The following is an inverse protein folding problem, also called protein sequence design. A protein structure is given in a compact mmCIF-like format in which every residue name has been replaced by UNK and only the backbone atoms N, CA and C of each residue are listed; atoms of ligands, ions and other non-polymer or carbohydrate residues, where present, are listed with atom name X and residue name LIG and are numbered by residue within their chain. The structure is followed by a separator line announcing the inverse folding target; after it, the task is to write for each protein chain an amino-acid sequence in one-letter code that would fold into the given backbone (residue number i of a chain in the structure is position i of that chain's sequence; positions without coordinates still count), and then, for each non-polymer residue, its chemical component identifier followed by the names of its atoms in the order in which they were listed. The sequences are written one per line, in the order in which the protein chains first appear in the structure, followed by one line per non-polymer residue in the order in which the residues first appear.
data_IF_454117508675
#
_entry.id   IF_454117508675
#
_cell.length_a   1.000
_cell.length_b   1.000
_cell.length_c   1.000
_cell.angle_alpha   90.00
_cell.angle_beta   90.00
_cell.angle_gamma   90.00
#
_symmetry.space_group_name_H-M   'P 1'
#
loop_
_entity.id
_entity.type
_entity.pdbx_description
1 polymer ?
#
# COMPACT_ATOMS: atom_id res chain seq x y z
N UNK A 1 -7.08 19.09 7.67
CA UNK A 1 -7.46 17.12 8.33
C UNK A 1 -6.93 16.89 9.30
N UNK A 2 -7.95 16.81 10.50
CA UNK A 2 -7.19 16.49 12.18
C UNK A 2 -5.69 16.81 12.26
N UNK A 3 -4.63 17.44 12.40
CA UNK A 3 -3.64 17.36 12.91
C UNK A 3 -3.69 17.26 14.58
N UNK A 4 -3.89 15.77 14.48
CA UNK A 4 -4.02 15.32 15.99
C UNK A 4 -3.06 15.54 17.02
N UNK A 5 -2.00 16.37 16.79
CA UNK A 5 -1.10 17.35 17.74
C UNK A 5 -1.14 15.95 18.86
N UNK A 6 -0.40 14.67 18.37
CA UNK A 6 -0.29 13.59 19.53
C UNK A 6 1.06 13.92 19.47
N UNK A 7 1.43 14.22 19.65
CA UNK A 7 2.68 14.97 20.63
C UNK A 7 2.65 14.34 22.27
N UNK A 8 2.33 13.23 22.22
CA UNK A 8 2.52 12.46 23.82
C UNK A 8 2.72 11.08 23.19
N UNK A 9 3.71 10.36 23.87
CA UNK A 9 3.82 9.27 23.77
C UNK A 9 2.34 8.42 24.59
N UNK A 10 1.77 7.89 23.83
CA UNK A 10 0.64 7.05 24.59
C UNK A 10 1.23 6.66 25.70
N UNK A 11 0.39 7.19 27.17
CA UNK A 11 0.79 6.92 28.10
C UNK A 11 0.10 5.27 28.17
N UNK A 12 0.43 3.97 29.17
CA UNK A 12 -0.03 2.78 29.11
C UNK A 12 -1.20 3.03 29.07
N UNK A 13 -2.23 3.43 29.70
CA UNK A 13 -3.73 3.87 29.87
C UNK A 13 -4.28 3.56 28.40
N UNK A 14 -4.04 4.44 27.38
CA UNK A 14 -4.36 4.58 25.91
C UNK A 14 -4.02 3.03 25.31
N UNK A 15 -2.35 2.78 25.86
CA UNK A 15 -1.95 1.74 25.37
C UNK A 15 -2.81 0.30 25.39
N UNK A 16 -3.54 0.40 26.14
CA UNK A 16 -4.28 -0.61 27.00
C UNK A 16 -5.88 -0.09 26.50
N UNK A 17 -6.15 0.80 26.39
CA UNK A 17 -7.19 1.22 25.60
C UNK A 17 -7.48 0.00 23.98
N UNK A 18 -6.38 0.80 23.41
CA UNK A 18 -6.28 0.28 21.93
C UNK A 18 -6.25 -1.16 22.21
N UNK A 19 -5.37 -1.96 22.95
CA UNK A 19 -5.31 -3.21 23.60
C UNK A 19 -6.82 -4.40 23.51
N UNK A 20 -7.56 -2.96 24.36
CA UNK A 20 -9.25 -4.08 24.65
C UNK A 20 -10.02 -3.23 23.14
N UNK A 21 -9.80 -2.74 22.83
CA UNK A 21 -10.47 -2.36 21.34
C UNK A 21 -10.70 -2.93 20.03
N UNK A 22 -8.80 -3.80 20.04
CA UNK A 22 -8.40 -4.33 18.92
C UNK A 22 -8.69 -6.00 18.98
N UNK A 23 -9.23 -6.41 20.77
CA UNK A 23 -9.63 -7.80 21.25
C UNK A 23 -11.52 -7.73 20.87
N UNK A 24 -11.70 -6.70 21.15
CA UNK A 24 -13.18 -6.63 20.84
C UNK A 24 -13.64 -7.22 19.41
N UNK A 25 -13.05 -6.17 18.93
CA UNK A 25 -13.34 -6.13 17.09
C UNK A 25 -12.87 -7.56 16.64
N UNK A 26 -11.85 -8.05 17.28
CA UNK A 26 -11.47 -9.41 16.56
C UNK A 26 -12.36 -10.39 16.91
N UNK A 27 -12.83 -10.46 18.08
CA UNK A 27 -13.77 -11.17 18.68
C UNK A 27 -15.63 -10.87 18.18
N UNK A 28 -15.95 -9.77 17.80
CA UNK A 28 -16.70 -9.69 16.99
C UNK A 28 -16.83 -9.97 15.96
N UNK A 29 -15.44 -10.01 14.86
CA UNK A 29 -14.90 -10.87 13.43
C UNK A 29 -15.25 -12.24 13.31
N UNK A 30 -14.46 -12.22 14.57
CA UNK A 30 -15.13 -14.32 14.56
C UNK A 30 -15.79 -14.62 14.72
N UNK A 31 -16.98 -14.08 15.62
CA UNK A 31 -18.14 -14.39 15.95
C UNK A 31 -18.75 -14.19 14.70
N UNK A 32 -19.21 -13.41 14.24
CA UNK A 32 -19.79 -13.05 12.54
C UNK A 32 -19.62 -14.07 11.35
N UNK A 33 -18.53 -14.17 11.52
CA UNK A 33 -17.61 -15.31 10.77
C UNK A 33 -18.21 -17.08 11.20
N UNK A 34 -18.43 -17.05 11.89
CA UNK A 34 -18.87 -18.34 12.54
C UNK A 34 -20.32 -18.67 12.62
N UNK A 35 -21.22 -17.18 12.23
CA UNK A 35 -22.48 -17.37 12.20
C UNK A 35 -22.44 -17.76 10.55
N UNK A 36 -23.12 -18.53 10.20
CA UNK A 36 -23.82 -19.01 8.81
C UNK A 36 -24.13 -17.39 7.66
N UNK A 37 -24.02 -18.24 6.44
CA UNK A 37 -24.13 -16.58 6.01
C UNK A 37 -25.81 -16.66 5.79
N UNK A 38 -26.16 -15.67 6.14
CA UNK A 38 -27.70 -15.25 5.84
C UNK A 38 -28.11 -15.80 4.11
N UNK A 39 -29.59 -15.78 4.70
CA UNK A 39 -30.18 -16.11 3.23
C UNK A 39 -30.88 -15.11 2.71
N UNK A 40 -30.82 -14.41 3.23
CA UNK A 40 -31.31 -12.84 2.84
C UNK A 40 -29.54 -12.11 2.21
N UNK A 41 -28.88 -12.31 1.29
CA UNK A 41 -27.46 -11.55 0.70
C UNK A 41 -27.25 -10.14 1.24
N UNK A 42 -28.64 -9.49 1.13
CA UNK A 42 -28.26 -7.92 1.38
C UNK A 42 -28.01 -8.15 2.96
N UNK A 43 -28.67 -8.46 3.75
CA UNK A 43 -28.42 -8.06 4.89
C UNK A 43 -27.37 -8.80 5.71
N UNK A 44 -26.69 -9.78 5.03
CA UNK A 44 -25.37 -10.35 5.11
C UNK A 44 -24.21 -9.46 4.99
N UNK A 45 -24.50 -9.08 4.19
CA UNK A 45 -23.58 -7.70 3.32
C UNK A 45 -23.29 -6.48 4.31
N UNK A 46 -24.89 -6.16 4.96
CA UNK A 46 -24.87 -4.96 5.44
C UNK A 46 -24.01 -5.40 6.82
N UNK A 47 -24.58 -6.49 7.32
CA UNK A 47 -23.77 -6.93 8.68
C UNK A 47 -22.05 -6.96 8.50
N UNK A 48 -21.66 -7.60 7.86
CA UNK A 48 -19.98 -7.71 7.38
C UNK A 48 -19.81 -6.35 7.54
N UNK A 49 -20.48 -5.01 6.77
CA UNK A 49 -20.00 -3.85 6.95
C UNK A 49 -20.16 -2.93 8.15
N UNK A 50 -21.18 -3.35 8.92
CA UNK A 50 -21.68 -2.80 10.59
C UNK A 50 -20.08 -3.48 10.78
N UNK A 51 -19.87 -4.49 11.01
CA UNK A 51 -18.55 -5.01 11.48
C UNK A 51 -17.13 -4.55 11.29
N UNK A 52 -16.74 -4.47 10.01
CA UNK A 52 -16.11 -3.96 9.76
C UNK A 52 -15.78 -1.99 10.08
N UNK A 53 -16.68 -1.21 10.73
CA UNK A 53 -17.35 0.18 11.33
C UNK A 53 -15.86 0.08 12.14
N UNK A 54 -15.03 1.21 12.50
CA UNK A 54 -13.60 1.65 12.97
C UNK A 54 -12.57 0.87 13.29
N UNK A 55 -12.55 -0.13 12.56
CA UNK A 55 -11.50 -0.82 12.35
C UNK A 55 -10.07 -0.19 11.33
N UNK A 56 -10.24 0.83 10.33
CA UNK A 56 -9.04 1.47 9.95
C UNK A 56 -8.68 2.55 10.78
N UNK A 57 -9.37 3.22 11.45
CA UNK A 57 -9.59 3.96 12.64
C UNK A 57 -8.44 3.35 13.64
N UNK A 58 -8.52 1.84 14.10
CA UNK A 58 -7.54 1.27 14.84
C UNK A 58 -6.51 0.74 14.14
N UNK A 59 -6.56 0.52 13.05
CA UNK A 59 -5.06 0.11 12.26
C UNK A 59 -4.44 1.21 12.22
N UNK A 60 -4.92 2.59 12.30
CA UNK A 60 -4.48 3.86 11.90
C UNK A 60 -3.11 4.14 13.17
N UNK A 61 -3.77 4.17 14.64
CA UNK A 61 -3.51 3.81 15.35
C UNK A 61 -2.32 2.78 16.00
N UNK A 62 -2.79 1.66 15.49
CA UNK A 62 -1.83 0.65 15.74
C UNK A 62 -0.22 0.95 14.93
N UNK A 63 -0.18 1.62 13.37
CA UNK A 63 0.50 1.79 12.74
C UNK A 63 1.42 2.85 13.65
N UNK A 64 1.19 3.80 14.24
CA UNK A 64 1.91 4.42 15.26
C UNK A 64 2.54 4.00 16.81
N UNK A 65 1.83 2.98 16.75
CA UNK A 65 2.10 2.76 18.28
C UNK A 65 2.53 0.73 18.54
N UNK A 66 2.18 0.25 17.42
CA UNK A 66 2.43 -0.74 17.64
C UNK A 66 3.32 -1.93 16.32
N UNK A 67 3.94 -3.03 16.49
CA UNK A 67 4.49 -3.56 15.19
C UNK A 67 3.60 -4.12 14.24
N UNK A 68 3.90 -3.78 12.93
CA UNK A 68 3.27 -3.67 11.80
C UNK A 68 2.70 -5.77 11.70
N UNK A 69 3.30 -6.15 12.40
CA UNK A 69 2.88 -7.44 12.85
C UNK A 69 1.64 -7.75 13.90
N UNK A 70 1.12 -6.65 14.51
CA UNK A 70 -0.47 -6.50 15.47
C UNK A 70 -1.62 -6.19 13.65
N UNK A 71 -0.98 -4.80 13.04
CA UNK A 71 -1.54 -5.11 12.12
C UNK A 71 -2.72 -5.99 11.01
N UNK A 72 -1.65 -6.33 10.92
CA UNK A 72 -2.36 -7.94 9.86
C UNK A 72 -2.78 -8.81 10.51
N UNK A 73 -2.13 -9.19 11.71
CA UNK A 73 -3.50 -10.64 12.39
C UNK A 73 -4.66 -9.26 12.81
N UNK A 74 -4.88 -8.09 12.65
CA UNK A 74 -6.60 -7.67 12.71
C UNK A 74 -6.71 -7.41 11.17
N UNK A 75 -5.93 -7.67 10.24
CA UNK A 75 -6.72 -8.12 8.95
C UNK A 75 -6.70 -9.51 8.43
N UNK A 76 -6.08 -10.78 9.29
CA UNK A 76 -6.25 -11.58 8.93
C UNK A 76 -8.00 -11.84 9.58
N UNK A 77 -7.78 -11.39 10.87
CA UNK A 77 -9.39 -11.72 11.58
C UNK A 77 -10.68 -11.27 10.49
N UNK A 78 -10.13 -10.20 9.59
CA UNK A 78 -11.39 -9.09 8.63
C UNK A 78 -11.07 -9.58 7.26
N UNK A 79 -10.74 -10.19 6.66
CA UNK A 79 -10.39 -10.81 5.63
C UNK A 79 -11.32 -11.22 4.98
N UNK A 80 -12.45 -12.53 5.88
CA UNK A 80 -13.52 -13.04 5.67
C UNK A 80 -14.33 -12.27 5.69
N UNK A 81 -14.60 -11.12 6.97
CA UNK A 81 -15.65 -10.49 6.84
C UNK A 81 -15.70 -9.34 6.12
N UNK A 82 -15.10 -8.83 5.24
CA UNK A 82 -14.61 -8.11 4.01
C UNK A 82 -15.64 -9.08 2.81
N UNK A 83 -14.60 -10.50 2.67
CA UNK A 83 -15.78 -10.85 1.86
C UNK A 83 -16.90 -11.34 1.83
N UNK A 84 -17.68 -11.53 3.09
CA UNK A 84 -18.70 -11.20 2.94
C UNK A 84 -19.61 -9.96 2.52
N UNK A 85 -18.97 -9.13 2.85
CA UNK A 85 -19.75 -7.81 2.70
C UNK A 85 -19.49 -7.53 0.62
N UNK A 86 -18.81 -8.52 0.06
CA UNK A 86 -18.36 -7.92 -1.49
C UNK A 86 -19.75 -8.77 -2.05
N UNK A 87 -20.25 -8.37 -3.30
CA UNK A 87 -21.48 -9.19 -3.90
C UNK A 87 -21.16 -10.22 -4.91
N UNK A 88 -19.62 -10.33 -5.28
CA UNK A 88 -19.07 -11.95 -5.80
C UNK A 88 -19.05 -12.84 -4.67
N UNK A 89 -19.59 -14.05 -5.48
CA UNK A 89 -20.07 -15.26 -4.64
C UNK A 89 -17.93 -15.60 -3.88
N UNK A 90 -18.62 -16.79 -3.09
CA UNK A 90 -17.24 -17.06 -2.26
C UNK A 90 -15.88 -17.87 -3.46
N UNK A 91 -15.13 -17.45 -3.21
CA UNK A 91 -13.74 -17.94 -4.34
C UNK A 91 -13.88 -16.87 -5.73
N UNK A 92 -14.89 -16.46 -5.91
CA UNK A 92 -15.21 -15.39 -7.33
C UNK A 92 -13.85 -14.27 -7.19
N UNK A 93 -13.22 -13.53 -7.85
CA UNK A 93 -12.42 -12.25 -7.79
C UNK A 93 -13.39 -11.14 -7.55
N UNK A 94 -12.85 -10.77 -6.24
CA UNK A 94 -13.06 -9.54 -6.25
C UNK A 94 -13.56 -8.24 -7.52
N UNK A 95 -14.29 -7.82 -7.82
CA UNK A 95 -14.41 -6.42 -8.76
C UNK A 95 -13.71 -5.23 -8.16
N UNK A 96 -12.46 -4.75 -8.45
CA UNK A 96 -12.02 -4.09 -7.77
C UNK A 96 -12.46 -2.39 -8.15
N UNK A 97 -13.19 -2.51 -9.28
CA UNK A 97 -13.56 -1.03 -9.63
C UNK A 97 -14.67 -1.02 -8.92
N UNK A 98 -15.66 -1.75 -9.19
CA UNK A 98 -17.09 -1.76 -7.94
C UNK A 98 -16.84 -1.19 -6.55
N UNK A 99 -15.47 -2.04 -6.09
CA UNK A 99 -15.50 -1.16 -4.90
C UNK A 99 -14.67 0.02 -4.39
N UNK A 100 -14.03 0.37 -5.57
CA UNK A 100 -13.15 1.51 -5.53
C UNK A 100 -14.37 2.88 -5.75
N UNK A 101 -15.12 2.56 -6.54
CA UNK A 101 -16.44 3.42 -6.64
C UNK A 101 -17.58 3.26 -6.08
N UNK A 102 -17.48 2.22 -4.67
CA UNK A 102 -18.31 2.03 -3.99
C UNK A 102 -18.56 3.23 -2.36
N UNK A 103 -19.36 4.22 -2.31
CA UNK A 103 -19.35 5.22 -1.18
C UNK A 103 -19.14 4.14 -0.07
N UNK A 104 -18.83 3.18 0.32
CA UNK A 104 -18.63 2.83 1.64
C UNK A 104 -16.66 2.97 1.50
N UNK A 105 -16.51 3.69 2.85
CA UNK A 105 -14.93 3.80 3.19
C UNK A 105 -14.43 2.59 3.72
N UNK A 106 -14.87 1.82 4.43
CA UNK A 106 -14.10 0.80 4.79
C UNK A 106 -13.93 -0.80 3.93
N UNK A 107 -14.72 -0.90 2.83
CA UNK A 107 -14.78 -1.88 1.67
C UNK A 107 -13.12 -1.36 0.49
N UNK A 108 -13.31 0.15 0.29
CA UNK A 108 -12.25 0.75 -0.64
C UNK A 108 -11.12 0.93 0.45
N UNK A 109 -10.99 1.05 1.46
CA UNK A 109 -9.95 1.33 2.37
C UNK A 109 -9.12 -0.39 2.70
N UNK A 110 -10.15 -1.50 3.07
CA UNK A 110 -9.53 -2.83 2.52
C UNK A 110 -9.30 -3.58 1.69
N UNK A 111 -9.93 -3.33 0.64
CA UNK A 111 -8.73 -3.33 -0.95
C UNK A 111 -7.66 -2.37 -1.07
N UNK A 112 -7.72 -0.97 -0.90
CA UNK A 112 -6.66 -0.55 -1.06
C UNK A 112 -5.32 -0.91 -0.49
N UNK A 113 -5.89 -0.97 1.00
CA UNK A 113 -4.56 -1.70 2.19
C UNK A 113 -3.86 -2.90 1.58
N UNK A 114 -5.01 -4.41 1.48
CA UNK A 114 -4.85 -5.73 0.91
C UNK A 114 -3.63 -5.48 0.08
N UNK A 115 -4.13 -4.76 -1.39
CA UNK A 115 -2.98 -4.63 -2.35
C UNK A 115 -1.84 -3.79 -1.84
N UNK A 116 -1.74 -2.76 -1.00
CA UNK A 116 -0.55 -2.30 -0.73
C UNK A 116 0.30 -2.94 0.21
N UNK A 117 -0.76 -3.71 0.86
CA UNK A 117 0.56 -4.22 2.27
C UNK A 117 1.05 -5.35 0.96
N UNK A 118 0.28 -6.59 0.08
CA UNK A 118 1.05 -6.89 -0.79
C UNK A 118 2.19 -6.94 -1.55
N UNK A 119 1.98 -5.00 -1.95
CA UNK A 119 3.44 -4.61 -2.71
C UNK A 119 4.63 -4.19 -2.17
N UNK A 120 3.96 -3.89 -0.39
CA UNK A 120 5.00 -3.87 0.72
C UNK A 120 5.46 -4.28 1.13
N UNK A 121 5.42 -5.76 0.94
CA UNK A 121 5.50 -6.45 2.11
C UNK A 121 6.42 -8.12 1.18
N UNK A 122 6.11 -7.98 -0.24
CA UNK A 122 5.69 -9.18 -0.90
C UNK A 122 4.88 -10.07 -0.69
N UNK A 123 4.46 -10.42 -0.30
CA UNK A 123 3.20 -11.13 0.38
C UNK A 123 2.43 -11.23 -0.48
N UNK A 124 1.36 -12.69 -1.31
CA UNK A 124 0.36 -12.60 -2.32
C UNK A 124 -1.01 -11.04 -0.76
N UNK A 125 -1.90 -10.90 -1.57
CA UNK A 125 -2.95 -10.53 -1.36
C UNK A 125 -4.15 -11.56 -0.88
N UNK A 126 -4.76 -10.95 0.29
CA UNK A 126 -5.70 -12.13 1.28
C UNK A 126 -6.94 -12.32 -0.15
N UNK A 127 -7.22 -11.48 -0.69
CA UNK A 127 -8.06 -11.98 -2.03
C UNK A 127 -7.41 -11.91 -3.23
N UNK A 128 -8.23 -12.20 -3.77
CA UNK A 128 -7.87 -12.16 -5.41
C UNK A 128 -8.72 -10.83 -6.24
N UNK A 129 -8.47 -9.81 -7.01
CA UNK A 129 -9.06 -9.03 -7.28
C UNK A 129 -8.64 -8.79 -8.74
N UNK A 130 -10.13 -9.26 -9.26
CA UNK A 130 -10.29 -8.76 -10.66
C UNK A 130 -9.76 -7.06 -11.41
N UNK A 131 -9.21 -7.00 -12.30
CA UNK A 131 -9.05 -5.40 -12.75
C UNK A 131 -9.47 -5.30 -13.85
N UNK A 132 -10.32 -5.57 -14.66
CA UNK A 132 -10.43 -4.75 -16.39
C UNK A 132 -9.86 -3.75 -16.47
N UNK A 133 -8.34 -3.71 -16.79
CA UNK A 133 -7.66 -2.59 -16.83
C UNK A 133 -7.75 -1.61 -17.81
N UNK A 134 -8.16 -0.54 -17.97
CA UNK A 134 -7.77 0.36 -19.56
C UNK A 134 -7.86 2.14 -18.71
N UNK A 135 -7.05 2.64 -20.48
CA UNK A 135 -7.62 4.18 -19.84
C UNK A 135 -9.12 4.79 -18.84
N UNK A 136 -9.62 4.58 -20.37
CA UNK A 136 -11.35 4.55 -20.03
C UNK A 136 -11.90 4.68 -18.41
N UNK A 137 -11.03 3.16 -18.01
CA UNK A 137 -11.49 2.81 -16.74
C UNK A 137 -10.92 3.71 -15.26
N UNK A 138 -9.49 4.18 -15.93
CA UNK A 138 -8.77 5.42 -15.24
C UNK A 138 -9.44 6.90 -15.32
N UNK A 139 -9.67 7.10 -16.36
CA UNK A 139 -10.62 8.45 -16.72
C UNK A 139 -12.13 9.14 -15.53
N UNK A 140 -12.65 7.58 -15.81
CA UNK A 140 -14.22 7.31 -15.02
C UNK A 140 -13.49 7.28 -13.42
N UNK A 141 -12.46 6.47 -13.01
CA UNK A 141 -11.28 6.56 -11.67
C UNK A 141 -11.44 8.47 -11.37
N UNK A 142 -11.20 8.83 -11.69
CA UNK A 142 -10.58 10.37 -11.62
C UNK A 142 -11.75 11.25 -11.82
N UNK A 143 -12.83 10.94 -12.54
CA UNK A 143 -14.20 11.80 -12.73
C UNK A 143 -14.93 11.55 -11.15
N UNK A 144 -14.75 10.34 -10.77
CA UNK A 144 -15.91 10.10 -9.62
C UNK A 144 -15.61 10.34 -8.43
N UNK A 145 -14.32 11.45 -8.58
CA UNK A 145 -14.07 12.05 -7.46
C UNK A 145 -14.69 12.14 -6.29
N UNK A 146 -14.49 10.91 -5.64
CA UNK A 146 -15.25 10.73 -4.04
C UNK A 146 -14.45 11.59 -3.20
N UNK A 147 -15.23 12.69 -2.42
CA UNK A 147 -14.69 13.50 -1.73
C UNK A 147 -13.80 12.66 -0.58
N UNK A 148 -12.33 12.79 -0.65
CA UNK A 148 -11.63 12.15 0.38
C UNK A 148 -12.04 10.71 0.74
N UNK A 149 -10.63 9.69 0.14
CA UNK A 149 -10.54 8.57 0.76
C UNK A 149 -9.25 8.07 0.80
N UNK A 150 -9.12 7.36 0.07
CA UNK A 150 -7.46 6.61 -0.10
C UNK A 150 -6.46 7.74 -0.03
N UNK A 151 -6.35 8.31 -1.81
CA UNK A 151 -5.58 9.34 -1.84
C UNK A 151 -4.94 10.31 -0.35
N UNK A 152 -6.23 10.73 -0.05
CA UNK A 152 -5.71 11.79 1.42
C UNK A 152 -5.22 10.76 2.62
N UNK A 153 -5.00 9.71 2.39
CA UNK A 153 -4.56 8.87 3.54
C UNK A 153 -3.09 8.14 3.02
N UNK A 154 -3.23 8.00 2.19
CA UNK A 154 -2.06 6.82 1.77
C UNK A 154 -1.11 7.48 0.42
N UNK A 155 -1.69 8.77 -0.13
CA UNK A 155 -1.06 9.86 -1.07
C UNK A 155 -1.39 9.09 -2.62
N UNK A 156 -1.70 7.90 -2.34
CA UNK A 156 -1.86 7.08 -4.02
C UNK A 156 -3.18 7.04 -4.50
N UNK A 157 -3.26 7.50 -5.69
CA UNK A 157 -4.25 7.66 -6.52
C UNK A 157 -4.77 6.33 -6.98
N UNK A 158 -6.15 5.97 -7.07
CA UNK A 158 -6.58 4.56 -7.19
C UNK A 158 -6.18 3.93 -8.44
N UNK A 159 -5.86 4.94 -9.94
CA UNK A 159 -5.75 4.65 -10.90
C UNK A 159 -4.50 3.46 -10.53
N UNK A 160 -3.69 3.84 -9.90
CA UNK A 160 -1.74 2.74 -9.71
C UNK A 160 -2.57 1.61 -8.44
N UNK A 161 -3.73 2.63 -7.13
CA UNK A 161 -3.85 0.45 -6.80
C UNK A 161 -4.63 -0.31 -7.89
N UNK A 162 -5.10 -0.27 -8.49
CA UNK A 162 -5.91 -0.78 -9.95
C UNK A 162 -4.19 -1.80 -10.82
N UNK A 163 -3.56 -0.63 -10.63
CA UNK A 163 -2.37 -1.47 -11.41
C UNK A 163 -1.69 -1.86 -10.60
N UNK A 164 -1.42 -2.01 -9.76
CA UNK A 164 -0.94 -2.68 -8.70
C UNK A 164 -1.73 -4.02 -8.49
N UNK A 165 -2.93 -3.72 -8.62
CA UNK A 165 -3.43 -5.15 -8.43
C UNK A 165 -3.65 -6.09 -9.14
N UNK A 166 -3.36 -5.65 -10.60
CA UNK A 166 -3.25 -5.97 -12.27
C UNK A 166 -2.00 -6.74 -12.12
N UNK A 167 -1.17 -6.36 -11.80
CA UNK A 167 0.67 -6.54 -11.76
C UNK A 167 0.36 -7.88 -11.42
N UNK A 168 -0.32 -7.59 -9.63
CA UNK A 168 -0.07 -8.80 -8.88
C UNK A 168 -0.83 -10.37 -9.53
N UNK A 169 -2.07 -10.09 -10.21
CA UNK A 169 -2.42 -10.99 -10.79
C UNK A 169 -1.88 -11.58 -11.79
N UNK A 170 -0.65 -10.52 -13.16
CA UNK A 170 0.02 -11.19 -14.51
C UNK A 170 0.84 -11.59 -13.81
N UNK A 171 1.40 -11.45 -12.40
CA UNK A 171 2.81 -12.56 -11.39
C UNK A 171 1.97 -13.58 -11.56
N UNK A 172 0.80 -13.96 -11.15
CA UNK A 172 0.68 -15.29 -10.75
C UNK A 172 -0.13 -16.21 -12.27
N UNK A 173 -0.07 -15.43 -13.84
CA UNK A 173 -0.23 -15.91 -15.15
C UNK A 173 1.18 -16.02 -15.81
N UNK A 174 1.60 -17.23 -16.36
CA UNK A 174 2.84 -17.79 -16.58
C UNK A 174 2.82 -17.47 -17.76
N UNK A 175 4.30 -16.82 -18.00
CA UNK A 175 4.61 -15.95 -19.51
C UNK A 175 4.00 -14.26 -19.30
N UNK A 176 3.73 -14.27 -18.65
CA UNK A 176 3.07 -12.49 -18.65
C UNK A 176 4.37 -11.79 -18.58
N UNK A 177 5.43 -12.29 -17.61
CA UNK A 177 6.53 -11.39 -17.41
C UNK A 177 7.19 -11.27 -18.52
N UNK A 178 7.28 -12.38 -19.32
CA UNK A 178 7.94 -12.43 -20.91
C UNK A 178 7.39 -11.96 -21.92
N UNK A 179 6.35 -11.65 -21.99
CA UNK A 179 5.42 -10.72 -23.04
C UNK A 179 5.83 -9.04 -23.02
N UNK A 180 6.78 -9.15 -23.56
CA UNK A 180 7.33 -7.72 -24.23
C UNK A 180 6.37 -6.49 -24.82
N UNK A 181 5.02 -7.10 -25.43
CA UNK A 181 4.30 -6.11 -25.85
C UNK A 181 3.49 -5.44 -25.02
N UNK A 182 2.98 -6.67 -23.94
CA UNK A 182 2.04 -6.20 -22.41
C UNK A 182 3.36 -5.26 -21.70
N UNK A 183 4.32 -5.84 -21.41
CA UNK A 183 5.22 -4.52 -20.53
C UNK A 183 4.99 -3.40 -21.19
N UNK A 184 5.46 -3.33 -22.46
CA UNK A 184 4.95 -1.70 -23.14
C UNK A 184 4.20 -0.72 -23.24
N UNK A 185 3.66 -2.04 -22.94
CA UNK A 185 1.94 -1.63 -23.22
C UNK A 185 1.30 -1.09 -21.73
N UNK A 186 1.95 -1.89 -20.65
CA UNK A 186 1.79 -0.83 -19.55
C UNK A 186 2.68 0.58 -18.97
N UNK A 187 4.22 0.45 -19.85
CA UNK A 187 4.60 1.55 -19.70
C UNK A 187 3.64 2.42 -20.15
N UNK A 188 4.03 2.87 -21.60
CA UNK A 188 3.33 3.75 -22.48
C UNK A 188 1.61 4.08 -21.98
N UNK A 189 0.88 3.41 -21.01
CA UNK A 189 -0.47 3.58 -20.95
C UNK A 189 0.01 4.36 -19.06
N UNK A 190 0.84 3.73 -18.48
CA UNK A 190 0.89 4.39 -17.38
C UNK A 190 1.27 6.04 -17.48
N UNK A 191 2.35 6.72 -18.63
CA UNK A 191 2.84 7.72 -18.28
C UNK A 191 0.97 8.56 -19.23
N UNK A 192 0.62 8.02 -19.94
CA UNK A 192 -0.71 8.54 -19.92
C UNK A 192 -2.29 8.62 -19.34
N UNK A 193 -1.71 8.17 -17.69
CA UNK A 193 -2.70 8.22 -16.65
C UNK A 193 -3.03 9.20 -16.10
N UNK A 194 -3.93 10.37 -16.30
CA UNK A 194 -4.17 12.11 -16.07
C UNK A 194 -4.12 11.96 -14.48
N UNK A 195 -3.38 12.43 -13.55
CA UNK A 195 -3.83 12.87 -12.40
C UNK A 195 -4.68 13.74 -12.30
N UNK A 196 -5.41 13.72 -11.19
CA UNK A 196 -6.06 14.96 -10.51
C UNK A 196 -5.67 15.88 -10.37
N UNK A 197 -6.28 16.72 -10.97
CA UNK A 197 -6.02 18.32 -11.10
C UNK A 197 -6.20 19.10 -9.84
N UNK A 198 -5.04 18.99 -9.11
CA UNK A 198 -4.95 19.75 -7.52
C UNK A 198 -5.39 21.15 -7.65
N UNK A 199 -6.31 21.44 -7.05
CA UNK A 199 -7.45 22.59 -6.98
C UNK A 199 -6.51 23.48 -6.06
N UNK A 200 -6.00 23.25 -5.27
CA UNK A 200 -5.28 23.77 -4.11
C UNK A 200 -4.98 25.32 -4.07
N UNK A 201 -5.65 26.13 -4.05
CA UNK A 201 -4.99 27.64 -3.89
C UNK A 201 -3.49 27.80 -3.29
N UNK A 202 -2.57 27.16 -2.68
CA UNK A 202 -1.48 27.09 -2.19
C UNK A 202 -0.87 26.42 -3.84
N UNK A 203 0.17 26.97 -3.77
CA UNK A 203 1.07 26.39 -5.67
C UNK A 203 2.13 25.49 -4.74
N UNK A 204 2.77 25.30 -3.33
CA UNK A 204 3.28 24.75 -2.75
C UNK A 204 2.62 23.26 -2.69
N UNK A 205 2.01 23.31 -2.23
CA UNK A 205 1.14 22.09 -1.39
C UNK A 205 0.55 21.34 -3.18
N UNK A 206 0.56 22.16 -4.16
CA UNK A 206 0.44 21.94 -5.53
C UNK A 206 1.50 21.01 -6.39
N UNK A 207 2.52 21.61 -6.05
CA UNK A 207 3.95 20.97 -6.55
C UNK A 207 4.28 19.63 -5.58
N UNK A 208 3.97 19.99 -3.91
CA UNK A 208 4.28 18.80 -3.44
C UNK A 208 3.18 17.54 -4.06
N UNK A 209 1.91 17.48 -3.71
CA UNK A 209 0.91 16.73 -4.46
C UNK A 209 2.07 15.63 -5.69
N UNK A 210 1.82 16.72 -6.44
CA UNK A 210 1.99 16.58 -8.12
C UNK A 210 3.52 15.68 -8.21
N UNK A 211 4.56 15.90 -7.10
CA UNK A 211 5.62 15.17 -7.01
C UNK A 211 5.51 13.42 -6.30
N UNK A 212 4.35 14.01 -5.03
CA UNK A 212 4.00 12.38 -4.67
C UNK A 212 3.95 11.65 -6.10
N UNK A 213 2.57 12.23 -6.34
CA UNK A 213 1.62 10.96 -7.65
C UNK A 213 2.77 10.65 -8.77
N UNK A 214 4.25 11.11 -9.06
CA UNK A 214 5.00 11.56 -10.02
C UNK A 214 5.92 10.21 -9.10
N UNK A 215 6.13 10.35 -7.69
CA UNK A 215 7.12 9.45 -7.30
C UNK A 215 6.40 8.02 -7.43
N UNK A 216 4.84 7.71 -6.99
CA UNK A 216 4.31 6.62 -7.41
C UNK A 216 4.37 6.23 -8.77
N UNK A 217 4.28 6.57 -10.05
CA UNK A 217 4.56 6.22 -11.25
C UNK A 217 5.74 5.35 -11.15
N UNK A 218 6.81 6.02 -10.84
CA UNK A 218 8.16 5.50 -10.63
C UNK A 218 8.26 4.06 -10.07
N UNK A 219 7.01 4.13 -8.89
CA UNK A 219 7.41 3.07 -8.31
C UNK A 219 6.74 2.00 -8.88
N UNK A 220 5.33 2.15 -9.74
CA UNK A 220 4.44 1.67 -10.48
C UNK A 220 5.57 0.73 -11.27
N UNK A 221 6.38 1.98 -11.74
CA UNK A 221 7.66 1.20 -12.78
C UNK A 221 8.42 0.13 -12.07
N UNK A 222 8.95 0.27 -11.30
CA UNK A 222 9.99 -0.54 -10.64
C UNK A 222 9.20 -1.77 -10.06
N UNK A 223 8.03 -1.36 -9.64
CA UNK A 223 7.53 -2.86 -9.29
C UNK A 223 7.04 -4.01 -10.31
N UNK A 224 6.54 -3.09 -11.62
CA UNK A 224 6.13 -3.77 -12.92
C UNK A 224 7.56 -4.58 -13.35
N UNK A 225 8.68 -3.67 -13.09
CA UNK A 225 10.08 -4.30 -13.81
C UNK A 225 10.65 -6.19 -13.16
N UNK A 226 10.34 -5.44 -11.52
CA UNK A 226 11.00 -6.60 -10.77
C UNK A 226 10.30 -7.16 -10.15
N UNK A 227 8.95 -7.19 -10.14
CA UNK A 227 8.08 -8.04 -9.27
C UNK A 227 7.49 -9.21 -11.01
N UNK A 228 6.97 -8.22 -11.86
CA UNK A 228 6.64 -9.20 -13.17
C UNK A 228 7.28 -9.34 -14.12
N UNK A 229 8.29 -8.54 -14.51
CA UNK A 229 9.15 -9.05 -15.25
C UNK A 229 10.68 -9.59 -14.85
N UNK A 230 10.61 -9.77 -13.83
CA UNK A 230 11.70 -10.83 -12.47
C UNK A 230 12.97 -10.55 -12.45
N UNK A 231 13.36 -8.87 -13.02
CA UNK A 231 14.59 -7.86 -12.93
C UNK A 231 14.48 -7.82 -11.56
N UNK A 232 16.37 -7.98 -11.93
CA UNK A 232 17.31 -7.22 -11.02
C UNK A 232 17.43 -5.86 -10.72
N UNK A 233 17.76 -5.16 -9.44
CA UNK A 233 17.96 -4.07 -9.24
C UNK A 233 19.08 -2.98 -10.03
N UNK A 234 19.95 -3.85 -10.81
CA UNK A 234 20.87 -3.92 -11.51
C UNK A 234 20.25 -3.43 -13.33
N UNK A 235 19.34 -4.09 -13.60
CA UNK A 235 18.72 -3.70 -14.99
C UNK A 235 18.30 -2.61 -15.19
N UNK A 236 18.62 -1.59 -16.49
CA UNK A 236 19.28 -0.67 -16.45
C UNK A 236 17.79 0.18 -16.82
N UNK A 237 16.66 -0.52 -16.77
CA UNK A 237 15.03 0.28 -16.81
C UNK A 237 15.00 0.50 -15.33
N UNK A 238 15.34 -0.77 -14.44
CA UNK A 238 15.21 -0.20 -12.73
C UNK A 238 15.70 0.64 -12.57
N UNK A 239 17.33 0.75 -12.50
CA UNK A 239 18.37 2.24 -12.15
C UNK A 239 17.52 3.34 -13.28
N UNK A 240 17.30 3.61 -14.06
CA UNK A 240 16.51 4.60 -14.61
C UNK A 240 15.34 5.18 -13.89
N UNK A 241 14.13 4.22 -13.49
CA UNK A 241 13.42 4.37 -12.64
C UNK A 241 13.47 4.92 -11.27
N UNK A 242 14.11 4.27 -10.90
CA UNK A 242 14.91 4.73 -9.64
C UNK A 242 15.56 5.68 -9.30
N UNK A 243 16.57 6.22 -10.26
CA UNK A 243 17.09 7.78 -10.61
C UNK A 243 15.90 8.79 -10.75
N UNK A 244 14.68 8.59 -11.43
CA UNK A 244 13.82 9.50 -11.71
C UNK A 244 13.57 9.57 -10.40
N UNK A 245 12.89 8.70 -9.79
CA UNK A 245 12.54 8.36 -8.16
C UNK A 245 13.08 9.86 -7.42
N UNK A 246 14.62 9.20 -6.75
CA UNK A 246 15.43 9.77 -6.51
C UNK A 246 15.45 11.31 -6.89
N UNK A 247 15.48 11.50 -8.26
CA UNK A 247 15.69 12.90 -8.32
C UNK A 247 14.25 13.70 -8.12
N UNK A 248 13.22 13.28 -8.11
CA UNK A 248 11.78 14.00 -7.46
C UNK A 248 11.57 14.14 -5.97
N UNK A 249 12.55 13.37 -5.62
CA UNK A 249 12.49 13.11 -3.64
C UNK A 249 13.43 14.03 -3.60
N UNK A 250 14.58 14.14 -4.16
CA UNK A 250 15.57 15.26 -3.65
C UNK A 250 15.24 16.73 -4.31
N UNK A 251 13.96 16.71 -5.18
CA UNK A 251 13.73 18.19 -5.39
C UNK A 251 12.11 18.58 -4.64
N UNK A 252 12.01 17.92 -3.73
CA UNK A 252 11.12 18.16 -2.86
C UNK A 252 11.43 18.70 -1.66
N UNK A 253 11.29 19.54 -0.78
CA UNK A 253 11.47 20.02 0.68
C UNK A 253 11.31 18.73 1.89
N UNK A 254 12.27 17.86 2.33
CA UNK A 254 12.19 16.88 3.15
C UNK A 254 11.68 17.69 4.70
N UNK A 255 10.22 16.71 4.74
CA UNK A 255 9.44 16.96 5.63
C UNK A 255 8.59 15.64 6.21
N UNK A 256 7.54 16.10 7.22
CA UNK A 256 6.47 15.52 7.47
C UNK A 256 5.49 15.17 6.20
N UNK A 257 4.87 16.09 5.81
CA UNK A 257 4.50 16.38 4.47
C UNK A 257 6.15 16.64 3.20
N UNK A 258 5.96 16.46 2.38
CA UNK A 258 5.32 15.07 1.67
C UNK A 258 5.57 13.59 1.86
N UNK A 259 6.54 13.52 3.20
CA UNK A 259 7.62 12.22 3.46
C UNK A 259 6.67 11.04 3.96
N UNK A 260 5.48 11.51 4.53
CA UNK A 260 4.15 10.35 5.11
C UNK A 260 3.26 9.31 3.91
N UNK A 261 3.67 10.50 3.34
CA UNK A 261 2.86 10.16 1.54
C UNK A 261 3.74 9.22 0.80
N UNK A 262 5.20 9.43 1.14
CA UNK A 262 5.98 8.49 0.56
C UNK A 262 6.29 7.13 0.96
N UNK A 263 5.70 6.92 2.20
CA UNK A 263 6.80 5.42 3.24
C UNK A 263 6.16 4.38 1.75
N UNK A 264 5.03 4.26 1.57
CA UNK A 264 4.90 2.94 1.00
C UNK A 264 6.00 2.92 -0.75
N UNK A 265 5.73 4.12 -1.47
CA UNK A 265 6.27 4.06 -2.32
C UNK A 265 8.27 4.06 -1.79
N UNK A 266 8.59 4.72 -1.01
CA UNK A 266 9.92 4.37 -0.91
C UNK A 266 10.32 3.02 -0.42
N UNK A 267 9.18 2.45 0.01
CA UNK A 267 9.52 0.71 0.53
C UNK A 267 9.73 -0.02 -1.10
N UNK A 268 9.23 0.24 -1.86
CA UNK A 268 8.97 -0.38 -2.86
C UNK A 268 9.74 0.07 -3.76
N UNK A 269 10.55 1.33 -3.72
CA UNK A 269 11.72 1.74 -4.85
C UNK A 269 13.27 1.49 -4.03
N UNK A 270 13.12 1.69 -2.69
CA UNK A 270 14.08 1.33 -1.73
C UNK A 270 14.76 0.02 -1.83
N UNK A 271 14.25 -0.82 -2.38
CA UNK A 271 14.67 -2.45 -2.72
C UNK A 271 15.44 -2.51 -3.81
N UNK A 272 15.56 -1.76 -4.79
CA UNK A 272 16.07 -1.73 -5.94
C UNK A 272 17.36 -0.02 -6.12
N UNK A 273 17.46 0.33 -4.43
CA UNK A 273 18.45 1.15 -4.38
C UNK A 273 19.68 0.73 -4.65
N UNK A 274 21.20 0.66 -4.71
CA UNK A 274 22.18 0.51 -4.85
C UNK A 274 23.31 1.16 -4.21
N UNK A 275 23.07 2.86 -4.67
CA UNK A 275 23.81 3.60 -4.04
C UNK A 275 23.78 4.10 -2.71
N UNK A 276 24.86 3.70 -1.86
CA UNK A 276 24.58 4.22 -0.54
C UNK A 276 24.24 5.40 -0.02
N UNK A 277 24.75 6.97 -1.02
CA UNK A 277 24.27 7.86 -0.85
C UNK A 277 22.57 7.37 -1.20
N UNK A 278 22.19 6.98 -2.15
CA UNK A 278 20.66 7.48 -2.41
C UNK A 278 19.76 6.67 -0.81
N UNK A 279 20.38 5.63 -0.27
CA UNK A 279 19.47 4.73 0.47
C UNK A 279 20.07 6.14 1.89
N UNK A 280 21.04 6.38 1.83
CA UNK A 280 21.29 7.11 3.26
C UNK A 280 20.00 8.74 2.94
N UNK A 281 19.58 9.00 1.40
CA UNK A 281 18.74 9.73 1.84
C UNK A 281 17.40 9.04 2.00
N UNK A 282 17.16 8.35 1.48
CA UNK A 282 16.06 7.52 1.89
C UNK A 282 15.53 7.36 3.22
N UNK A 283 16.68 7.01 3.81
CA UNK A 283 16.87 6.53 5.41
C UNK A 283 15.96 8.11 6.30
N UNK A 284 17.04 8.39 5.91
CA UNK A 284 16.71 10.00 6.48
C UNK A 284 14.83 10.86 6.52
N UNK A 285 14.77 10.23 5.09
CA UNK A 285 12.89 10.66 4.65
C UNK A 285 12.53 10.10 5.42
N UNK A 286 12.51 8.89 5.74
CA UNK A 286 11.32 8.18 6.40
C UNK A 286 11.89 8.57 8.07
N UNK A 287 13.20 8.26 8.76
CA UNK A 287 13.02 8.99 9.96
C UNK A 287 12.44 10.48 10.36
N UNK A 288 12.23 11.01 9.73
CA UNK A 288 11.99 12.48 9.66
C UNK A 288 10.38 12.40 9.79
N UNK A 289 9.20 11.53 9.08
CA UNK A 289 7.95 10.95 9.67
C UNK A 289 8.49 10.44 11.10
N UNK A 290 8.70 11.06 11.89
CA UNK A 290 8.96 10.77 13.55
C UNK A 290 7.60 9.65 13.86
N UNK A 291 6.26 10.22 13.72
CA UNK A 291 5.23 9.43 14.22
C UNK A 291 5.06 7.97 14.05
N UNK A 292 5.94 7.72 12.95
CA UNK A 292 5.60 6.00 12.47
C UNK A 292 7.19 5.70 12.20
N UNK A 293 8.00 6.19 13.15
CA UNK A 293 9.29 5.47 12.76
C UNK A 293 10.23 5.01 14.74
N UNK A 294 9.72 4.87 15.78
CA UNK A 294 9.67 4.70 16.89
C UNK A 294 9.91 3.08 16.82
N UNK A 295 11.11 2.64 17.63
CA UNK A 295 11.18 1.62 17.69
C UNK A 295 10.31 0.40 17.97
N UNK A 296 9.66 -0.56 17.30
CA UNK A 296 8.64 -1.15 17.33
C UNK A 296 7.53 -1.08 16.86
N UNK A 297 7.33 0.20 16.16
CA UNK A 297 6.33 0.82 15.16
C UNK A 297 6.04 -0.01 13.68
N UNK A 298 5.21 0.56 12.86
CA UNK A 298 5.28 -0.02 11.64
C UNK A 298 6.02 0.86 10.57
N UNK A 299 6.31 1.89 10.86
CA UNK A 299 6.97 2.68 9.88
C UNK A 299 8.87 2.13 10.16
N UNK A 300 9.32 1.99 11.16
CA UNK A 300 9.89 1.22 12.12
C UNK A 300 10.22 -0.07 11.48
N UNK A 301 9.59 -0.69 11.15
CA UNK A 301 9.76 -1.88 10.78
C UNK A 301 10.05 -2.18 9.33
N UNK A 302 9.20 -1.14 8.50
CA UNK A 302 9.40 -0.78 7.09
C UNK A 302 11.03 -0.27 6.63
N UNK A 303 11.41 0.14 7.32
CA UNK A 303 13.24 0.67 7.47
C UNK A 303 14.08 -0.66 7.49
N UNK A 304 13.81 -1.31 9.06
CA UNK A 304 14.03 -2.69 9.44
C UNK A 304 14.25 -3.83 7.95
N UNK A 305 12.96 -3.44 7.37
CA UNK A 305 13.27 -4.40 6.08
C UNK A 305 13.78 -4.19 4.94
N UNK A 306 13.78 -2.58 5.24
CA UNK A 306 15.15 -2.04 3.48
C UNK A 306 16.43 -2.50 4.25
N UNK A 307 17.30 -2.18 5.56
CA UNK A 307 17.95 -2.45 6.05
C UNK A 307 18.86 -4.29 5.87
N UNK A 308 17.92 -4.96 6.56
CA UNK A 308 18.34 -6.22 5.98
C UNK A 308 18.11 -6.40 4.27
N UNK A 309 17.72 -6.08 3.55
CA UNK A 309 17.96 -5.84 2.27
C UNK A 309 19.01 -5.76 1.67
N UNK A 310 19.61 -4.29 2.38
CA UNK A 310 20.94 -3.55 1.75
C UNK A 310 21.75 -4.60 2.44
N UNK A 311 21.78 -5.28 3.52
CA UNK A 311 22.67 -5.52 3.92
C UNK A 311 22.60 -6.78 3.53
N UNK A 312 22.27 -7.87 3.15
CA UNK A 312 22.07 -9.15 2.71
C UNK A 312 22.83 -8.99 1.26
N UNK A 313 21.87 -8.33 0.75
CA UNK A 313 22.72 -7.82 -1.02
C UNK A 313 23.64 -7.91 -1.08
N UNK A 314 24.26 -6.78 -0.22
CA UNK A 314 26.14 -6.54 0.21
C UNK A 314 26.46 -7.55 0.15
N UNK A 315 26.09 -8.28 1.39
CA UNK A 315 27.25 -9.07 1.93
C UNK A 315 27.16 -10.62 0.75
N UNK A 316 26.00 -11.06 0.34
CA UNK A 316 25.74 -12.29 -0.80
C UNK A 316 26.41 -11.08 -1.87
N UNK A 317 27.01 -9.91 -2.69
CA UNK A 317 27.36 -9.45 -3.65
C UNK A 317 26.61 -9.43 -5.01
N UNK A 318 25.03 -9.17 -4.44
CA UNK A 318 24.02 -9.42 -5.85
C UNK A 318 23.21 -8.72 -6.29
N UNK A 319 22.93 -8.13 -6.96
CA UNK A 319 21.73 -6.82 -6.94
C UNK A 319 20.34 -7.33 -6.40
N UNK A 320 19.44 -6.83 -5.69
CA UNK A 320 18.28 -7.03 -5.17
C UNK A 320 17.41 -7.12 -6.17
N UNK A 321 16.55 -8.60 -5.96
CA UNK A 321 15.60 -9.26 -6.29
C UNK A 321 14.19 -8.42 -5.64
N UNK A 322 12.90 -8.79 -6.26
CA UNK A 322 12.17 -8.37 -5.48
C UNK A 322 11.38 -9.53 -4.51
N UNK A 323 12.00 -10.81 -4.67
CA UNK A 323 11.57 -11.56 -3.30
C UNK A 323 12.10 -11.59 -2.81
N UNK A 324 13.24 -10.54 -1.82
CA UNK A 324 14.05 -10.08 -1.21
C UNK A 324 13.26 -9.48 -0.11
N UNK A 325 12.47 -8.76 -0.48
CA UNK A 325 11.14 -8.02 0.63
C UNK A 325 10.41 -9.24 1.31
N UNK A 326 9.81 -10.06 0.44
CA UNK A 326 9.59 -11.40 1.16
C UNK A 326 10.22 -12.10 2.29
N UNK A 327 11.39 -12.17 2.25
CA UNK A 327 12.52 -12.77 3.02
C UNK A 327 12.78 -11.80 3.94
N UNK A 328 12.61 -10.29 3.79
CA UNK A 328 13.12 -9.50 4.64
C UNK A 328 12.03 -9.26 5.79
N UNK A 329 10.71 -9.27 5.31
CA UNK A 329 9.51 -9.30 5.59
C UNK A 329 9.04 -10.51 6.96
N UNK A 330 9.69 -11.74 6.00
CA UNK A 330 9.40 -12.83 7.38
C UNK A 330 10.08 -12.48 8.45
N UNK A 331 11.08 -12.14 7.95
CA UNK A 331 12.80 -11.98 8.88
C UNK A 331 12.17 -10.79 10.13
N UNK A 332 11.81 -9.68 9.80
CA UNK A 332 11.41 -9.06 10.66
C UNK A 332 9.64 -8.52 11.47
N UNK A 333 8.83 -9.48 10.60
CA UNK A 333 6.93 -9.53 11.08
C UNK A 333 7.27 -10.40 11.71
N UNK A 334 7.50 -11.56 11.58
CA UNK A 334 7.82 -12.69 11.88
C UNK A 334 6.74 -14.10 11.07
N UNK A 335 6.77 -13.37 10.47
CA UNK A 335 5.79 -14.08 9.11
C UNK A 335 5.40 -14.23 7.68
#
# INVERSE_FOLDING_TARGET
MIDLGINSKLDNKRVTILASLDVEIRKKSRGFISTPVSSVPQLDRQTALATMNGIFEILALQAQTRPFAVGLRLLDDIAPVFRRACPESPGEPVNLPNILLNPDFNLRNFAASDIMISVTTGQPTYLQYEVPFSLDLCERMSQAKSENGLQSIYGIPNEFIMLFAWINWLCEEPGAGQNLGLVSWIEDNLWKIKMADDQSSDPLLRIGRMAVQECWRFAVIVYLYMALCEADSSDPRVIRAQKGYMRLVRGIKPGRYPDAYLINSMIIVGIAIMEERDRDTLRQRMYKVWEWMEPGTTGNDAIMRLEDIWTRTRVERRPAVWTDLRIASRKVLGR
#
